data_IF_806683608800
#
_entry.id   IF_806683608800
#
_cell.length_a   1.000
_cell.length_b   1.000
_cell.length_c   1.000
_cell.angle_alpha   90.00
_cell.angle_beta   90.00
_cell.angle_gamma   90.00
#
_symmetry.space_group_name_H-M   'P 1'
#
loop_
_entity.id
_entity.type
_entity.pdbx_description
1 polymer ?
#
# COMPACT_ATOMS: atom_id res chain seq x y z
N UNK A 1 4.84 7.91 -4.28
CA UNK A 1 5.61 8.84 -4.21
C UNK A 1 6.23 9.53 -5.39
N UNK A 2 7.05 8.59 -6.16
CA UNK A 2 7.46 8.67 -7.95
C UNK A 2 7.13 9.32 -8.71
N UNK A 3 5.81 8.78 -8.93
CA UNK A 3 4.75 8.95 -9.73
C UNK A 3 4.12 10.22 -9.54
N UNK A 4 4.20 10.99 -8.42
CA UNK A 4 3.44 12.25 -7.98
C UNK A 4 4.24 13.06 -7.89
N UNK A 5 5.86 13.20 -8.54
CA UNK A 5 6.89 14.26 -9.05
C UNK A 5 6.23 14.74 -10.08
N UNK A 6 6.56 15.79 -10.55
CA UNK A 6 6.43 16.44 -11.86
C UNK A 6 6.93 17.28 -12.37
N UNK A 7 8.15 17.67 -11.23
CA UNK A 7 9.05 18.46 -11.91
C UNK A 7 10.16 18.95 -10.66
N UNK A 8 11.51 19.00 -10.96
CA UNK A 8 12.31 18.91 -10.43
C UNK A 8 13.16 20.14 -10.27
N UNK A 9 13.85 20.89 -9.27
CA UNK A 9 14.76 21.73 -9.45
C UNK A 9 16.15 20.65 -8.83
N UNK A 10 17.55 20.93 -9.50
CA UNK A 10 18.51 19.75 -9.17
C UNK A 10 19.83 20.66 -8.76
N UNK A 11 20.74 20.29 -8.67
CA UNK A 11 22.23 20.79 -8.80
C UNK A 11 23.09 19.83 -8.86
N UNK A 12 23.40 19.54 -9.69
CA UNK A 12 24.62 18.35 -10.04
C UNK A 12 25.73 18.42 -9.60
N UNK A 13 26.36 17.71 -9.24
CA UNK A 13 28.25 17.17 -8.71
C UNK A 13 29.22 18.52 -9.09
N UNK A 14 28.84 19.17 -10.22
CA UNK A 14 29.78 19.76 -11.02
C UNK A 14 29.28 21.80 -10.35
N UNK A 15 28.24 21.66 -9.59
CA UNK A 15 27.84 22.82 -8.92
C UNK A 15 26.24 23.63 -9.87
N UNK A 16 26.25 23.04 -11.28
CA UNK A 16 25.07 23.08 -11.99
C UNK A 16 23.96 22.89 -12.04
N UNK A 17 23.43 24.72 -11.37
CA UNK A 17 21.72 24.05 -11.58
C UNK A 17 21.29 23.75 -12.83
N UNK A 18 20.34 23.12 -12.87
CA UNK A 18 19.28 22.42 -13.98
C UNK A 18 17.93 21.98 -13.03
N UNK A 19 17.45 22.26 -14.13
CA UNK A 19 15.69 22.21 -13.85
C UNK A 19 15.00 20.73 -14.63
N UNK A 20 14.21 19.90 -14.37
CA UNK A 20 13.55 18.49 -15.50
C UNK A 20 11.93 18.69 -15.19
N UNK A 21 11.40 18.97 -15.42
CA UNK A 21 9.47 18.48 -15.97
C UNK A 21 9.27 19.92 -15.67
N UNK A 22 8.35 20.00 -15.14
CA UNK A 22 7.41 21.43 -14.84
C UNK A 22 6.27 20.91 -14.47
N UNK A 23 5.33 22.29 -14.50
CA UNK A 23 4.09 22.59 -13.62
C UNK A 23 2.89 22.12 -14.77
N UNK A 24 2.76 21.22 -15.40
CA UNK A 24 2.02 20.98 -16.70
C UNK A 24 2.16 19.31 -16.22
N UNK A 25 0.74 17.98 -16.32
CA UNK A 25 0.75 16.75 -15.90
C UNK A 25 1.37 16.23 -17.09
N UNK A 26 1.30 16.21 -18.05
CA UNK A 26 1.95 15.92 -19.35
C UNK A 26 2.98 16.91 -19.99
N UNK A 27 4.63 16.27 -19.77
CA UNK A 27 5.47 17.02 -19.97
C UNK A 27 6.43 15.68 -21.65
N UNK A 28 5.93 16.53 -23.00
CA UNK A 28 6.70 15.28 -23.46
C UNK A 28 7.79 15.72 -24.43
N UNK A 29 8.98 16.74 -23.84
CA UNK A 29 10.31 17.41 -23.85
C UNK A 29 10.95 16.81 -22.62
N UNK A 30 11.84 15.79 -23.16
CA UNK A 30 13.32 15.64 -22.20
C UNK A 30 13.29 14.34 -21.42
N UNK A 31 14.00 14.01 -20.96
CA UNK A 31 14.48 12.91 -20.21
C UNK A 31 13.41 13.14 -18.46
N UNK A 32 12.64 11.99 -18.44
CA UNK A 32 12.14 11.95 -17.34
C UNK A 32 13.15 12.18 -15.74
N UNK A 33 13.60 13.18 -15.81
CA UNK A 33 15.06 12.95 -14.54
C UNK A 33 13.88 12.78 -13.18
N UNK A 34 13.29 13.05 -13.33
CA UNK A 34 12.15 12.93 -11.83
C UNK A 34 12.35 11.53 -10.77
N UNK A 35 12.09 10.90 -12.52
CA UNK A 35 11.86 9.21 -11.56
C UNK A 35 13.77 8.41 -11.71
N UNK A 36 14.31 9.05 -12.36
CA UNK A 36 15.68 8.72 -12.22
C UNK A 36 16.45 9.11 -10.99
N UNK A 37 16.06 10.29 -10.33
CA UNK A 37 16.79 11.04 -8.95
C UNK A 37 16.03 10.54 -8.01
N UNK A 38 14.49 10.02 -8.03
CA UNK A 38 13.32 9.88 -6.86
C UNK A 38 14.15 8.50 -6.79
N UNK A 39 14.98 8.28 -5.32
CA UNK A 39 15.34 7.10 -4.75
C UNK A 39 16.95 7.22 -5.38
N UNK A 40 17.44 8.01 -5.60
CA UNK A 40 19.25 7.93 -5.65
C UNK A 40 20.10 8.07 -4.20
N UNK A 41 19.44 8.53 -3.43
CA UNK A 41 19.94 8.80 -2.25
C UNK A 41 21.07 9.80 -2.11
N UNK A 42 20.87 11.05 -3.30
CA UNK A 42 21.56 12.07 -3.45
C UNK A 42 22.80 12.00 -3.98
N UNK A 43 22.77 10.17 -4.87
CA UNK A 43 24.17 9.73 -5.65
C UNK A 43 24.47 10.76 -6.75
N UNK A 44 23.66 10.95 -7.33
CA UNK A 44 23.56 11.62 -8.46
C UNK A 44 23.18 13.53 -9.09
N UNK A 45 22.37 13.56 -7.64
CA UNK A 45 22.30 15.28 -7.48
C UNK A 45 21.46 15.73 -6.41
N UNK A 46 21.51 16.41 -6.38
CA UNK A 46 20.91 17.17 -4.70
C UNK A 46 19.77 18.28 -5.68
N UNK A 47 18.64 17.75 -4.76
CA UNK A 47 16.93 18.09 -5.57
C UNK A 47 16.78 19.02 -4.30
N UNK A 48 16.77 20.30 -5.19
CA UNK A 48 16.46 21.68 -4.30
C UNK A 48 14.73 22.19 -4.72
N UNK A 49 14.11 21.86 -5.76
CA UNK A 49 13.10 22.00 -5.65
C UNK A 49 12.40 20.79 -6.12
N UNK A 50 10.91 20.90 -5.35
CA UNK A 50 10.09 19.23 -5.80
C UNK A 50 8.45 20.29 -6.38
N UNK A 51 8.01 20.12 -7.61
CA UNK A 51 6.80 20.00 -7.62
C UNK A 51 5.82 18.92 -7.66
N UNK A 52 4.86 18.59 -6.79
CA UNK A 52 3.90 17.85 -7.31
C UNK A 52 2.57 17.72 -7.59
N UNK A 53 2.48 16.93 -7.99
CA UNK A 53 0.85 16.39 -9.12
C UNK A 53 -0.15 16.16 -7.11
N UNK A 54 -0.95 17.02 -7.05
CA UNK A 54 -1.72 16.67 -5.76
C UNK A 54 -2.82 15.89 -6.55
N UNK A 55 -3.86 15.31 -5.43
CA UNK A 55 -4.78 14.41 -5.54
C UNK A 55 -6.08 15.45 -4.54
N UNK A 56 -7.19 15.42 -4.94
CA UNK A 56 -8.17 15.80 -4.04
C UNK A 56 -8.24 14.74 -3.14
N UNK A 57 -8.21 14.74 -1.70
CA UNK A 57 -8.92 14.26 -0.94
C UNK A 57 -10.37 13.78 -1.11
N UNK A 58 -10.61 12.22 -0.85
CA UNK A 58 -12.22 11.55 -0.49
C UNK A 58 -12.71 12.08 0.78
N UNK A 59 -13.82 12.87 0.72
CA UNK A 59 -14.00 12.87 2.06
C UNK A 59 -14.51 11.74 2.96
N UNK A 60 -15.18 10.81 1.79
CA UNK A 60 -16.24 9.57 2.88
C UNK A 60 -15.08 8.60 2.77
N UNK A 61 -14.59 7.90 3.28
CA UNK A 61 -13.49 6.51 3.62
C UNK A 61 -14.04 5.56 4.69
N UNK A 62 -14.38 4.30 4.32
CA UNK A 62 -14.17 3.31 5.22
C UNK A 62 -13.47 1.94 5.06
N UNK A 63 -13.49 1.42 6.48
CA UNK A 63 -13.01 -0.01 6.22
C UNK A 63 -13.99 -1.51 5.66
N UNK A 64 -13.26 -2.29 5.56
CA UNK A 64 -13.58 -3.96 5.39
C UNK A 64 -12.59 -4.70 5.93
N UNK A 65 -12.81 -5.34 6.90
CA UNK A 65 -12.10 -6.49 7.65
C UNK A 65 -12.64 -7.75 6.88
N UNK A 66 -12.09 -8.33 6.26
CA UNK A 66 -11.96 -9.70 6.00
C UNK A 66 -11.51 -10.80 6.53
N UNK A 67 -12.06 -11.77 6.84
CA UNK A 67 -11.44 -13.28 7.72
C UNK A 67 -12.37 -14.27 7.81
N UNK A 68 -11.30 -15.61 7.41
CA UNK A 68 -11.66 -16.60 7.13
C UNK A 68 -10.99 -17.79 6.69
N UNK A 69 -11.04 -18.61 6.09
CA UNK A 69 -9.87 -19.70 5.53
C UNK A 69 -8.75 -19.03 4.62
N UNK A 70 -8.27 -19.21 4.39
CA UNK A 70 -6.77 -18.42 3.66
C UNK A 70 -7.17 -18.88 1.92
N UNK A 71 -7.51 -19.97 1.80
CA UNK A 71 -7.98 -20.16 0.16
C UNK A 71 -9.10 -19.68 -0.22
N UNK A 72 -9.95 -19.21 0.50
CA UNK A 72 -11.40 -18.49 0.18
C UNK A 72 -11.02 -17.11 0.30
N UNK A 73 -10.36 -16.34 1.41
CA UNK A 73 -9.49 -14.81 0.68
C UNK A 73 -9.21 -14.69 -0.23
N UNK A 74 -8.01 -15.30 -0.82
CA UNK A 74 -7.26 -15.50 -1.79
C UNK A 74 -8.48 -15.52 -3.18
N UNK A 75 -9.20 -16.53 -3.20
CA UNK A 75 -10.42 -16.50 -4.12
C UNK A 75 -11.18 -15.26 -4.06
N UNK A 76 -11.48 -14.49 -2.79
CA UNK A 76 -12.39 -13.45 -3.02
C UNK A 76 -11.29 -12.04 -3.53
N UNK A 77 -10.20 -12.25 -2.86
CA UNK A 77 -9.08 -11.31 -3.87
C UNK A 77 -8.96 -11.21 -5.20
N UNK A 78 -8.78 -12.56 -5.93
CA UNK A 78 -8.77 -12.96 -7.18
C UNK A 78 -10.12 -12.72 -7.90
N UNK A 79 -11.07 -12.57 -7.33
CA UNK A 79 -12.68 -11.55 -7.37
C UNK A 79 -12.53 -10.26 -8.03
N UNK A 80 -12.01 -10.00 -6.47
CA UNK A 80 -11.94 -8.54 -6.47
C UNK A 80 -11.59 -7.71 -7.60
N UNK A 81 -10.28 -8.63 -8.11
CA UNK A 81 -9.00 -7.75 -9.15
C UNK A 81 -9.71 -8.14 -10.46
N UNK A 82 -10.65 -8.79 -10.75
CA UNK A 82 -11.50 -9.11 -11.82
C UNK A 82 -12.78 -8.08 -12.26
N UNK A 83 -12.99 -7.49 -10.70
CA UNK A 83 -14.39 -7.03 -10.59
C UNK A 83 -14.14 -5.31 -11.10
N UNK A 84 -14.89 -4.31 -11.17
CA UNK A 84 -15.10 -3.21 -11.31
C UNK A 84 -15.05 -2.27 -9.85
N UNK A 85 -14.55 -3.14 -8.52
CA UNK A 85 -14.12 -2.35 -7.50
C UNK A 85 -13.10 -2.16 -7.18
N UNK A 86 -12.49 -0.74 -7.37
CA UNK A 86 -11.58 -0.63 -6.77
C UNK A 86 -11.27 0.02 -5.40
N UNK A 87 -10.92 -0.60 -4.02
CA UNK A 87 -10.59 -0.06 -2.89
C UNK A 87 -8.95 0.43 -3.02
N UNK A 88 -9.29 1.63 -2.66
CA UNK A 88 -8.06 2.55 -2.48
C UNK A 88 -6.84 2.11 -1.86
N UNK A 89 -7.06 0.44 -0.90
CA UNK A 89 -6.18 -0.51 0.07
C UNK A 89 -6.47 -1.56 0.25
N UNK A 90 -5.68 -2.75 -0.28
CA UNK A 90 -6.41 -4.05 -0.28
C UNK A 90 -5.03 -4.87 0.39
N UNK A 91 -4.68 -5.28 2.02
CA UNK A 91 -3.72 -5.30 2.61
C UNK A 91 -3.48 -6.76 2.86
N UNK A 92 -2.94 -7.61 2.87
CA UNK A 92 -2.96 -8.64 4.27
C UNK A 92 -2.42 -8.36 4.90
N UNK A 93 -2.81 -8.85 6.12
CA UNK A 93 -2.77 -8.48 7.41
C UNK A 93 -2.60 -9.31 8.69
N UNK A 94 -1.66 -9.25 9.57
CA UNK A 94 -1.59 -10.50 10.53
C UNK A 94 -1.02 -9.73 11.94
N UNK A 95 -2.07 -9.40 12.70
CA UNK A 95 -1.64 -9.24 14.20
C UNK A 95 -0.13 -9.37 15.13
N UNK A 96 0.49 -10.96 14.76
CA UNK A 96 0.90 -11.58 15.43
C UNK A 96 0.49 -13.11 15.92
N UNK A 97 -0.93 -13.47 15.77
CA UNK A 97 -1.47 -14.42 15.99
C UNK A 97 -1.58 -15.34 15.52
N UNK A 98 -0.56 -15.32 14.32
CA UNK A 98 -0.48 -15.85 12.77
C UNK A 98 -2.03 -16.20 12.05
N UNK A 99 -2.54 -15.80 12.16
CA UNK A 99 -4.08 -15.79 11.05
C UNK A 99 -4.07 -14.19 10.60
N UNK A 100 -4.04 -15.13 8.87
CA UNK A 100 -4.56 -13.35 7.33
C UNK A 100 -5.17 -13.61 7.77
N UNK A 101 -5.56 -11.89 7.42
CA UNK A 101 -7.02 -11.12 7.28
C UNK A 101 -7.01 -10.46 6.30
N UNK A 102 -7.42 -10.25 5.44
CA UNK A 102 -7.75 -8.88 4.08
C UNK A 102 -8.33 -7.55 4.61
N UNK A 103 -7.83 -6.74 4.83
CA UNK A 103 -8.01 -5.46 5.19
C UNK A 103 -7.99 -4.19 4.00
N UNK A 104 -9.59 -3.95 3.40
CA UNK A 104 -9.43 -3.09 2.25
C UNK A 104 -10.21 -1.67 2.94
N UNK A 105 -9.68 -0.74 2.40
CA UNK A 105 -10.28 0.86 2.34
C UNK A 105 -10.77 1.21 1.27
N UNK A 106 -12.45 1.46 1.11
CA UNK A 106 -13.16 1.94 0.16
C UNK A 106 -12.96 3.92 0.28
N UNK A 107 -12.95 4.11 -0.62
CA UNK A 107 -12.90 6.23 -0.51
C UNK A 107 -13.53 6.15 -1.61
N UNK A 108 -14.45 7.68 -1.71
CA UNK A 108 -14.97 8.33 -2.35
C UNK A 108 -15.47 9.67 -2.00
N UNK A 109 -16.22 10.25 -2.93
CA UNK A 109 -16.40 11.31 -3.04
C UNK A 109 -17.51 11.17 -2.14
N UNK A 110 -18.84 10.71 -1.84
CA UNK A 110 -19.78 10.70 -1.15
C UNK A 110 -19.33 9.07 -0.17
N UNK A 111 -20.85 10.08 1.19
CA UNK A 111 -20.65 8.26 1.89
C UNK A 111 -21.47 7.22 1.33
N UNK A 112 -22.38 7.63 0.38
CA UNK A 112 -23.33 6.96 -0.47
C UNK A 112 -22.67 5.61 -0.99
N UNK A 113 -21.86 6.30 -1.90
CA UNK A 113 -20.79 5.62 -3.31
C UNK A 113 -20.08 4.88 -2.26
N UNK A 114 -19.58 4.95 -0.82
CA UNK A 114 -18.30 4.00 0.18
C UNK A 114 -19.90 2.84 0.27
N UNK A 115 -21.10 3.42 1.08
CA UNK A 115 -21.69 2.23 1.23
C UNK A 115 -21.68 1.36 0.28
N UNK A 116 -22.13 1.48 -1.15
CA UNK A 116 -22.64 0.76 -1.81
C UNK A 116 -21.32 0.10 -2.48
N UNK A 117 -20.31 0.14 -2.44
CA UNK A 117 -19.17 -0.74 -2.97
C UNK A 117 -18.93 -1.39 -1.44
N UNK A 118 -18.87 -1.51 -0.18
CA UNK A 118 -19.09 -1.44 0.82
C UNK A 118 -20.04 -3.04 1.08
N UNK A 119 -20.82 -2.45 0.62
CA UNK A 119 -22.40 -3.82 0.23
C UNK A 119 -21.67 -4.79 -0.85
N UNK A 120 -21.37 -4.72 -1.83
CA UNK A 120 -20.40 -5.13 -3.04
C UNK A 120 -19.44 -6.26 -2.62
N UNK A 121 -18.56 -5.43 -1.84
CA UNK A 121 -17.90 -6.24 -0.90
C UNK A 121 -17.76 -7.05 -0.06
N UNK A 122 -18.65 -6.74 0.48
CA UNK A 122 -19.58 -7.91 1.61
C UNK A 122 -20.34 -9.19 1.36
N UNK A 123 -20.69 -8.60 -0.32
CA UNK A 123 -21.58 -9.52 -1.16
C UNK A 123 -20.48 -10.75 -1.53
N UNK A 124 -19.63 -10.33 -2.36
CA UNK A 124 -18.50 -10.72 -2.33
C UNK A 124 -17.49 -11.93 -1.34
N UNK A 125 -17.54 -11.54 -0.12
CA UNK A 125 -17.11 -12.09 0.46
C UNK A 125 -18.43 -13.38 1.33
N UNK A 126 -19.60 -12.90 1.73
CA UNK A 126 -20.43 -14.28 1.65
C UNK A 126 -20.62 -15.43 0.67
N UNK A 127 -20.15 -14.76 -0.84
CA UNK A 127 -20.20 -16.07 -1.54
C UNK A 127 -19.07 -16.94 -1.51
N UNK A 128 -17.77 -16.22 -0.71
CA UNK A 128 -16.42 -17.30 -0.32
C UNK A 128 -16.43 -17.85 1.28
N UNK A 129 -17.89 -17.61 1.77
CA UNK A 129 -18.02 -18.01 2.82
C UNK A 129 -17.11 -17.20 3.95
N UNK A 130 -16.80 -15.71 3.74
CA UNK A 130 -16.28 -15.42 4.49
C UNK A 130 -16.55 -14.50 5.47
N UNK A 131 -15.99 -14.44 6.59
CA UNK A 131 -17.04 -12.89 7.36
C UNK A 131 -16.37 -11.61 6.94
N UNK A 132 -17.39 -10.57 7.10
CA UNK A 132 -16.83 -9.76 6.47
C UNK A 132 -17.60 -8.05 7.45
N UNK A 133 -16.85 -7.60 8.18
CA UNK A 133 -16.56 -6.91 9.07
C UNK A 133 -16.05 -4.91 8.74
N UNK A 134 -17.18 -4.44 8.92
CA UNK A 134 -17.02 -2.76 8.63
C UNK A 134 -15.87 -1.99 9.78
N UNK A 135 -15.28 -1.37 8.71
CA UNK A 135 -14.08 -0.79 10.06
C UNK A 135 -14.18 0.85 9.92
N UNK A 136 -14.13 1.60 11.17
CA UNK A 136 -13.87 3.20 11.03
C UNK A 136 -12.17 2.98 10.16
N UNK A 137 -12.12 3.64 9.48
CA UNK A 137 -10.82 4.05 8.77
C UNK A 137 -9.66 5.38 9.89
N UNK A 138 -8.84 4.53 10.00
CA UNK A 138 -7.86 5.02 10.77
C UNK A 138 -6.65 5.71 9.20
N UNK A 139 -6.62 6.87 9.56
CA UNK A 139 -5.40 7.22 9.05
C UNK A 139 -3.98 7.26 9.63
N UNK A 140 -4.24 6.74 10.77
CA UNK A 140 -3.03 6.07 10.99
C UNK A 140 -1.90 5.36 10.59
N UNK A 141 -0.65 5.67 9.99
CA UNK A 141 0.06 4.22 9.54
C UNK A 141 -0.16 3.17 10.76
N UNK A 142 -0.47 1.99 10.63
CA UNK A 142 -0.37 1.10 11.15
C UNK A 142 1.11 -0.11 11.49
N UNK A 143 1.66 0.79 11.10
CA UNK A 143 3.29 0.84 11.53
C UNK A 143 3.65 1.34 12.84
N UNK A 144 3.45 1.03 13.86
CA UNK A 144 4.09 1.61 15.49
C UNK A 144 5.08 2.18 14.79
N UNK A 145 4.87 3.34 14.75
CA UNK A 145 6.36 4.83 15.24
C UNK A 145 7.03 4.67 16.39
N UNK A 146 6.61 3.86 17.60
CA UNK A 146 6.67 3.75 18.94
C UNK A 146 7.51 2.53 18.92
N UNK A 147 7.71 2.00 17.88
CA UNK A 147 8.57 0.64 18.38
C UNK A 147 9.47 0.82 19.05
N UNK A 148 9.88 -0.02 19.94
CA UNK A 148 10.62 -0.11 21.48
C UNK A 148 12.19 -0.29 20.57
N UNK A 149 13.20 0.41 21.38
CA UNK A 149 15.16 0.42 20.56
C UNK A 149 15.08 -0.79 20.11
N UNK A 150 14.42 -2.00 20.55
CA UNK A 150 14.61 -3.03 20.57
C UNK A 150 13.88 -4.16 19.11
N UNK A 151 12.83 -3.37 18.72
CA UNK A 151 11.81 -3.79 17.67
C UNK A 151 12.48 -3.48 16.82
N UNK A 152 12.35 -5.03 15.18
CA UNK A 152 12.82 -5.22 14.01
C UNK A 152 11.46 -5.14 13.06
N UNK A 153 12.66 -4.35 12.11
CA UNK A 153 11.48 -4.08 11.17
C UNK A 153 12.17 -4.72 9.76
N UNK A 154 11.24 -5.38 8.74
CA UNK A 154 11.54 -6.18 7.92
C UNK A 154 10.91 -5.59 6.70
N UNK A 155 11.41 -5.60 5.73
CA UNK A 155 10.47 -5.09 4.46
C UNK A 155 10.99 -6.31 3.39
N UNK A 156 9.61 -6.65 3.03
CA UNK A 156 9.31 -7.69 2.33
C UNK A 156 9.39 -6.89 0.66
N UNK A 157 9.84 -7.49 -0.81
CA UNK A 157 9.65 -6.82 -1.85
C UNK A 157 9.35 -8.52 -2.78
N UNK A 158 8.02 -9.08 -2.99
CA UNK A 158 7.81 -9.61 -3.93
C UNK A 158 7.31 -9.60 -4.78
N UNK A 159 7.14 -10.56 -6.23
CA UNK A 159 6.35 -10.54 -7.68
C UNK A 159 5.03 -11.35 -6.34
N UNK A 160 3.80 -10.27 -6.94
CA UNK A 160 2.60 -10.44 -6.10
C UNK A 160 1.81 -11.98 -6.23
N UNK A 161 2.11 -12.18 -7.51
CA UNK A 161 2.31 -13.94 -7.38
C UNK A 161 2.69 -14.70 -6.91
N UNK A 162 3.78 -14.11 -5.67
CA UNK A 162 4.58 -15.36 -5.05
C UNK A 162 4.04 -15.07 -3.18
N UNK A 163 3.16 -13.89 -3.43
CA UNK A 163 2.80 -13.38 -2.01
C UNK A 163 2.16 -15.02 -1.52
N UNK A 164 1.05 -15.33 -2.24
CA UNK A 164 -0.40 -16.45 -2.10
C UNK A 164 0.94 -17.49 -1.09
N UNK A 165 2.03 -17.87 -2.02
CA UNK A 165 2.81 -18.94 -1.68
C UNK A 165 3.94 -18.41 -0.25
N UNK A 166 3.87 -17.37 -0.12
CA UNK A 166 4.58 -17.25 1.37
C UNK A 166 4.12 -17.17 2.12
N UNK A 167 2.58 -16.56 2.10
CA UNK A 167 1.35 -16.41 3.06
C UNK A 167 0.87 -17.84 3.26
N UNK A 168 1.39 -18.87 3.25
CA UNK A 168 0.70 -20.07 3.07
C UNK A 168 2.28 -21.19 4.07
N UNK A 169 3.57 -20.37 3.77
CA UNK A 169 4.93 -21.24 3.73
C UNK A 169 4.55 -21.84 6.12
N UNK A 170 4.84 -22.28 6.36
CA UNK A 170 5.59 -22.46 7.29
C UNK A 170 6.48 -21.55 8.10
N UNK A 171 7.36 -20.57 7.56
CA UNK A 171 8.27 -20.08 8.02
C UNK A 171 7.60 -18.67 8.48
N UNK A 172 6.40 -18.22 7.69
CA UNK A 172 6.01 -17.30 8.37
C UNK A 172 4.72 -17.39 9.83
N UNK A 173 4.75 -18.87 9.68
CA UNK A 173 3.57 -19.20 10.94
C UNK A 173 4.65 -19.26 12.36
N UNK A 174 6.27 -19.73 11.92
CA UNK A 174 7.31 -19.36 12.66
C UNK A 174 7.81 -18.21 13.01
N UNK A 175 7.20 -16.90 12.61
CA UNK A 175 7.80 -15.59 12.78
C UNK A 175 6.77 -15.46 13.26
N UNK A 176 6.00 -15.62 14.63
CA UNK A 176 5.32 -15.41 15.74
C UNK A 176 6.37 -14.96 16.69
N UNK A 177 6.26 -13.21 17.60
CA UNK A 177 4.88 -12.75 17.22
C UNK A 177 5.21 -11.54 16.73
N UNK A 178 5.53 -11.84 15.19
CA UNK A 178 5.78 -10.58 14.17
C UNK A 178 3.95 -9.97 13.88
N UNK A 179 4.19 -8.81 13.86
CA UNK A 179 3.10 -8.27 12.98
C UNK A 179 3.64 -8.07 11.38
N UNK A 180 2.17 -8.08 10.42
CA UNK A 180 2.49 -8.00 9.21
C UNK A 180 1.66 -7.41 8.15
N UNK A 181 1.96 -6.56 7.70
CA UNK A 181 0.96 -5.64 6.55
C UNK A 181 2.08 -5.70 5.15
N UNK A 182 0.78 -6.38 4.24
CA UNK A 182 1.56 -6.66 2.85
C UNK A 182 0.37 -6.61 1.42
N UNK A 183 0.79 -5.56 0.65
CA UNK A 183 0.15 -4.85 -0.23
C UNK A 183 -0.59 -5.58 -1.51
N UNK A 184 -1.57 -6.69 -1.46
CA UNK A 184 -2.35 -7.77 -1.60
C UNK A 184 -1.94 -7.63 -3.33
N UNK A 185 -2.18 -6.29 -4.04
CA UNK A 185 -1.84 -5.82 -5.30
C UNK A 185 -0.16 -5.52 -5.74
N UNK A 186 -0.01 -4.87 -4.60
CA UNK A 186 1.72 -4.65 -5.26
C UNK A 186 2.86 -5.54 -4.59
N UNK A 187 2.85 -6.88 -4.01
CA UNK A 187 3.50 -7.79 -3.25
C UNK A 187 4.27 -7.49 -2.59
N UNK A 188 4.41 -6.05 -2.02
CA UNK A 188 5.46 -5.55 -1.23
C UNK A 188 4.60 -5.23 0.17
N UNK A 189 5.13 -5.11 1.47
CA UNK A 189 5.04 -4.53 2.92
C UNK A 189 5.99 -4.62 4.14
N UNK A 190 5.60 -4.67 5.07
CA UNK A 190 6.60 -4.45 5.96
C UNK A 190 5.89 -5.68 7.20
N UNK A 191 6.81 -5.46 8.04
CA UNK A 191 6.73 -7.21 9.08
C UNK A 191 7.36 -6.35 10.17
N UNK A 192 7.16 -6.51 11.29
CA UNK A 192 7.63 -5.88 12.91
C UNK A 192 7.43 -6.62 13.84
N UNK A 193 8.31 -6.77 14.54
CA UNK A 193 8.44 -7.52 16.00
C UNK A 193 8.76 -6.41 17.35
N UNK A 194 7.23 -6.56 18.02
CA UNK A 194 7.79 -5.81 19.43
C UNK A 194 8.90 -6.39 20.38
N UNK A 195 9.10 -7.19 20.44
CA UNK A 195 9.85 -7.93 21.26
C UNK A 195 11.16 -8.80 20.26
N UNK A 196 12.40 -8.43 21.41
CA UNK A 196 13.67 -8.63 21.24
C UNK A 196 13.82 -9.90 21.40
#
# INVERSE_FOLDING_TARGET
MRDQIIGIGLVRPDGVEARAGGRVVKNVAGYDLMRLLCGSWGSLALITELTLRLQPLRPARSGLLVEGDLKAQEAFRSQLLRSSLTPERCDWINGGDGAWRLRLVVSSVSEQAVDDQLKRLEGLALQQQLSAQRQACSDALTTPLDASPSAQLVRLVLPPAQLQQLLRDEAMTALKPWSWELAAGAGCGDGWSSTA
#
